data_IF_546597445710
#
_entry.id   IF_546597445710
#
_cell.length_a   1.000
_cell.length_b   1.000
_cell.length_c   1.000
_cell.angle_alpha   90.00
_cell.angle_beta   90.00
_cell.angle_gamma   90.00
#
_symmetry.space_group_name_H-M   'P 1'
#
loop_
_entity.id
_entity.type
_entity.pdbx_description
1 polymer ?
#
# COMPACT_ATOMS: atom_id res chain seq x y z
N UNK A 1 -25.07 23.94 14.05
CA UNK A 1 -24.46 23.07 14.88
C UNK A 1 -23.21 22.34 14.05
N UNK A 2 -22.07 22.45 14.82
CA UNK A 2 -20.86 22.04 14.47
C UNK A 2 -20.59 20.95 14.07
N UNK A 3 -20.41 20.60 12.72
CA UNK A 3 -19.79 19.40 12.27
C UNK A 3 -18.37 19.21 12.44
N UNK A 4 -17.67 18.50 12.89
CA UNK A 4 -16.42 18.15 12.44
C UNK A 4 -16.26 18.13 10.79
N UNK A 5 -15.41 19.51 10.29
CA UNK A 5 -15.45 19.40 8.96
C UNK A 5 -14.46 19.40 8.43
N UNK A 6 -13.80 19.22 7.30
CA UNK A 6 -12.62 18.90 6.68
C UNK A 6 -11.58 19.85 7.32
N UNK A 7 -12.09 21.20 7.77
CA UNK A 7 -11.16 21.98 8.04
C UNK A 7 -10.56 22.03 9.52
N UNK A 8 -11.56 21.85 10.15
CA UNK A 8 -11.06 20.96 11.73
C UNK A 8 -10.18 20.33 11.73
N UNK A 9 -10.30 19.02 10.94
CA UNK A 9 -9.75 17.87 10.92
C UNK A 9 -7.93 18.57 10.64
N UNK A 10 -8.05 19.60 9.79
CA UNK A 10 -6.74 19.24 9.17
C UNK A 10 -6.27 20.67 10.15
N UNK A 11 -6.54 21.41 11.25
CA UNK A 11 -6.65 22.12 11.88
C UNK A 11 -5.47 20.98 13.45
N UNK A 12 -6.57 20.05 13.55
CA UNK A 12 -5.88 19.17 14.36
C UNK A 12 -4.91 18.49 14.12
N UNK A 13 -4.60 18.17 12.71
CA UNK A 13 -3.65 17.15 11.75
C UNK A 13 -2.49 18.14 11.85
N UNK A 14 -2.51 19.53 12.30
CA UNK A 14 -1.19 20.22 11.84
C UNK A 14 -0.58 20.05 13.46
N UNK A 15 -1.51 20.63 14.72
CA UNK A 15 -1.27 20.81 16.12
C UNK A 15 -0.63 19.01 16.22
N UNK A 16 -1.16 18.10 15.65
CA UNK A 16 0.12 16.60 16.36
C UNK A 16 0.71 16.30 15.58
N UNK A 17 0.72 17.01 14.41
CA UNK A 17 2.30 17.14 13.13
C UNK A 17 3.26 17.77 13.94
N UNK A 18 3.25 19.25 14.46
CA UNK A 18 3.77 19.90 15.10
C UNK A 18 4.58 19.43 16.43
N UNK A 19 3.62 18.54 16.97
CA UNK A 19 3.90 18.24 18.64
C UNK A 19 5.04 16.62 18.58
N UNK A 20 4.55 15.95 17.27
CA UNK A 20 5.00 14.85 16.87
C UNK A 20 6.07 14.71 16.09
N UNK A 21 5.78 15.35 15.24
CA UNK A 21 7.09 15.64 13.87
C UNK A 21 6.24 15.02 12.92
N UNK A 22 6.00 15.88 11.48
CA UNK A 22 5.67 14.92 10.31
C UNK A 22 6.36 13.75 9.66
N UNK A 23 7.69 13.35 10.29
CA UNK A 23 8.03 12.09 10.26
C UNK A 23 7.87 11.09 11.02
N UNK A 24 6.95 11.20 12.53
CA UNK A 24 6.22 10.06 12.94
C UNK A 24 5.39 9.36 12.78
N UNK A 25 4.36 10.05 11.94
CA UNK A 25 2.91 9.42 11.36
C UNK A 25 3.21 8.50 10.74
N UNK A 26 4.41 8.80 9.50
CA UNK A 26 4.19 7.88 8.43
C UNK A 26 5.24 6.77 8.91
N UNK A 27 6.16 6.76 9.58
CA UNK A 27 6.63 5.72 10.63
C UNK A 27 5.82 5.05 11.22
N UNK A 28 4.66 5.41 12.55
CA UNK A 28 3.87 4.52 12.93
C UNK A 28 3.51 3.89 12.17
N UNK A 29 2.58 4.51 11.07
CA UNK A 29 1.80 3.91 9.79
C UNK A 29 2.13 3.22 8.85
N UNK A 30 3.59 3.23 8.20
CA UNK A 30 3.98 1.70 7.87
C UNK A 30 4.14 0.69 9.11
N UNK A 31 4.35 0.46 10.15
CA UNK A 31 4.17 -0.40 11.44
C UNK A 31 2.64 -1.45 11.36
N UNK A 32 1.62 0.02 11.33
CA UNK A 32 0.49 -0.41 11.57
C UNK A 32 -0.12 -0.78 9.99
N UNK A 33 0.06 -0.69 9.20
CA UNK A 33 -0.28 -0.62 7.78
C UNK A 33 0.34 -2.61 7.54
N UNK A 34 1.30 -2.59 7.74
CA UNK A 34 1.95 -3.83 7.83
C UNK A 34 1.30 -4.72 8.89
N UNK A 35 1.27 -4.77 9.97
CA UNK A 35 0.54 -5.87 10.73
C UNK A 35 -1.08 -5.61 10.76
N UNK A 36 -1.61 -4.64 9.80
CA UNK A 36 -2.93 -5.30 9.31
C UNK A 36 -2.87 -5.91 8.37
N UNK A 37 -1.78 -5.80 7.59
CA UNK A 37 -1.42 -6.51 6.03
C UNK A 37 -1.54 -8.15 6.11
N UNK A 38 -0.86 -8.18 7.30
CA UNK A 38 -0.58 -9.27 7.69
C UNK A 38 -1.43 -9.88 8.52
N UNK A 39 -2.36 -9.27 9.29
CA UNK A 39 -3.51 -9.66 10.43
C UNK A 39 -4.49 -10.05 9.14
N UNK A 40 -4.94 -9.61 8.19
CA UNK A 40 -5.52 -9.73 6.98
C UNK A 40 -5.29 -10.91 6.14
N UNK A 41 -4.26 -11.16 5.90
CA UNK A 41 -3.62 -12.13 5.19
C UNK A 41 -4.01 -13.70 5.93
N UNK A 42 -3.60 -13.32 7.42
CA UNK A 42 -3.58 -14.71 8.15
C UNK A 42 -5.00 -15.15 8.67
N UNK A 43 -6.37 -14.02 7.79
CA UNK A 43 -7.40 -14.25 8.59
C UNK A 43 -8.62 -14.76 7.77
N UNK A 44 -7.29 -14.70 6.24
CA UNK A 44 -8.15 -14.50 4.96
C UNK A 44 -8.20 -15.77 4.32
N UNK A 45 -6.74 -16.22 4.50
CA UNK A 45 -6.56 -17.79 4.14
C UNK A 45 -6.57 -18.64 4.99
N UNK A 46 -7.47 -19.56 4.44
CA UNK A 46 -7.70 -20.94 4.94
C UNK A 46 -6.31 -21.61 5.12
N UNK A 47 -5.51 -22.51 6.21
CA UNK A 47 -4.54 -23.27 6.21
C UNK A 47 -4.04 -23.94 4.96
N UNK A 48 -3.43 -23.28 3.98
CA UNK A 48 -3.19 -23.79 2.70
C UNK A 48 -1.36 -23.92 3.10
N UNK A 49 -0.82 -24.65 3.42
CA UNK A 49 0.73 -25.10 3.83
C UNK A 49 1.10 -25.09 1.65
N UNK A 50 1.44 -23.52 1.64
CA UNK A 50 1.83 -23.11 0.29
C UNK A 50 3.30 -23.45 0.13
N UNK A 51 3.59 -24.54 -0.23
CA UNK A 51 5.27 -25.49 -0.57
C UNK A 51 5.65 -24.74 -1.96
N UNK A 52 4.65 -23.79 -2.47
CA UNK A 52 5.39 -23.32 -3.85
C UNK A 52 6.63 -22.09 -3.87
N UNK A 53 7.71 -22.67 -3.96
CA UNK A 53 8.83 -21.34 -3.84
C UNK A 53 8.23 -19.69 -4.73
N UNK A 54 8.15 -18.81 -3.94
CA UNK A 54 7.84 -17.63 -4.45
C UNK A 54 8.58 -17.28 -6.11
N UNK A 55 8.73 -17.51 -6.85
CA UNK A 55 9.15 -17.20 -8.37
C UNK A 55 9.29 -15.69 -8.18
N UNK A 56 10.63 -15.25 -8.48
CA UNK A 56 10.93 -13.66 -8.80
C UNK A 56 10.28 -13.59 -9.93
N UNK A 57 8.94 -12.56 -9.80
CA UNK A 57 8.85 -12.03 -11.32
C UNK A 57 9.46 -10.79 -11.13
N UNK A 58 10.96 -11.18 -12.19
CA UNK A 58 11.31 -9.74 -12.87
C UNK A 58 10.55 -8.65 -13.56
N UNK A 59 10.87 -7.79 -13.20
CA UNK A 59 10.28 -6.66 -13.74
C UNK A 59 10.67 -6.06 -14.89
N UNK A 60 10.27 -6.80 -15.88
CA UNK A 60 10.25 -6.03 -17.48
C UNK A 60 8.74 -5.04 -18.29
N UNK A 61 8.99 -4.16 -17.67
CA UNK A 61 8.18 -3.30 -18.37
C UNK A 61 8.84 -2.56 -19.31
N UNK A 62 7.83 -3.08 -20.57
CA UNK A 62 7.82 -2.04 -21.53
C UNK A 62 8.80 -1.70 -22.85
N UNK A 63 8.53 -2.15 -24.02
CA UNK A 63 7.94 -1.34 -24.71
C UNK A 63 7.98 -2.18 -26.27
N UNK A 64 7.07 -1.68 -27.36
CA UNK A 64 6.94 -1.55 -29.17
C UNK A 64 7.02 -3.00 -29.61
N UNK A 65 6.47 -3.38 -30.59
CA UNK A 65 5.82 -2.40 -31.44
C UNK A 65 5.45 -3.35 -32.66
N UNK A 66 4.64 -4.14 -33.42
CA UNK A 66 4.46 -4.13 -35.03
C UNK A 66 4.09 -5.86 -35.22
N UNK A 67 3.37 -6.16 -34.89
CA UNK A 67 2.43 -7.39 -35.76
C UNK A 67 2.09 -6.90 -37.45
N UNK A 68 2.82 -7.39 -38.33
CA UNK A 68 2.61 -7.82 -39.56
C UNK A 68 3.21 -8.08 -40.26
N UNK A 69 2.79 -9.86 -40.47
CA UNK A 69 3.03 -10.74 -41.15
C UNK A 69 2.68 -10.52 -43.00
N UNK A 70 3.98 -10.37 -43.76
CA UNK A 70 2.78 -10.92 -45.01
C UNK A 70 4.50 -11.33 -45.71
N UNK A 71 4.19 -12.48 -46.29
CA UNK A 71 3.79 -13.42 -47.08
C UNK A 71 4.21 -13.26 -48.32
N UNK A 72 5.16 -14.20 -48.70
CA UNK A 72 5.95 -14.23 -50.12
C UNK A 72 5.70 -15.94 -50.33
#
# INVERSE_FOLDING_TARGET
>A
MFGLGMPELIVLLVIVLVLFGANRLPEIGRGVGQAIKNFKKATSEPDEIDVTPKKEVTKDSDKGGGEKVKGE
#
